data_IF_722453176678
#
_entry.id   IF_722453176678
#
_cell.length_a   1.000
_cell.length_b   1.000
_cell.length_c   1.000
_cell.angle_alpha   90.00
_cell.angle_beta   90.00
_cell.angle_gamma   90.00
#
_symmetry.space_group_name_H-M   'P 1'
#
loop_
_entity.id
_entity.type
_entity.pdbx_description
1 polymer ?
#
# COMPACT_ATOMS: atom_id res chain seq x y z
N UNK A 1 -7.49 5.80 9.42
CA UNK A 1 -6.36 6.93 10.54
C UNK A 1 -6.46 5.79 11.55
N UNK A 2 -5.42 5.46 12.01
CA UNK A 2 -5.20 4.80 13.47
C UNK A 2 -5.00 5.95 14.45
N UNK A 3 -5.17 6.27 15.33
CA UNK A 3 -5.05 7.08 16.40
C UNK A 3 -4.11 6.52 17.35
N UNK A 4 -3.26 6.30 17.53
CA UNK A 4 -2.36 5.86 18.90
C UNK A 4 -3.38 6.68 20.21
N UNK A 5 -3.18 5.75 21.06
CA UNK A 5 -4.15 6.37 22.47
C UNK A 5 -3.08 6.34 23.38
N UNK A 6 -2.67 7.43 23.94
CA UNK A 6 -1.43 7.95 24.79
C UNK A 6 -2.14 7.47 26.70
N UNK A 7 -1.31 7.20 27.63
CA UNK A 7 -1.60 6.72 28.41
C UNK A 7 -2.52 7.92 29.17
N UNK A 8 -3.73 7.86 29.25
CA UNK A 8 -5.03 8.62 29.60
C UNK A 8 -6.12 8.85 28.51
N UNK A 9 -5.97 8.13 27.48
CA UNK A 9 -6.84 7.76 26.21
C UNK A 9 -7.06 9.04 25.28
N UNK A 10 -5.77 10.26 25.44
CA UNK A 10 -5.85 10.98 24.59
C UNK A 10 -5.66 10.72 23.30
N UNK A 11 -5.78 11.07 22.29
CA UNK A 11 -5.49 10.43 20.49
C UNK A 11 -4.26 11.05 20.61
N UNK A 12 -3.49 10.70 20.30
CA UNK A 12 -1.69 10.82 19.92
C UNK A 12 -1.73 10.54 18.48
N UNK A 13 -1.62 11.65 17.60
CA UNK A 13 -1.07 11.87 15.53
C UNK A 13 0.25 11.91 15.70
N UNK A 14 0.78 11.64 16.71
CA UNK A 14 2.53 12.10 16.58
C UNK A 14 3.35 11.52 15.41
N UNK A 15 2.88 10.01 15.45
CA UNK A 15 3.49 9.56 14.13
C UNK A 15 2.98 9.23 13.05
N UNK A 16 1.20 9.85 12.79
CA UNK A 16 0.87 10.07 11.50
C UNK A 16 1.38 11.50 10.92
N UNK A 17 1.88 12.24 12.00
CA UNK A 17 2.82 13.89 12.03
C UNK A 17 4.12 13.60 10.90
N UNK A 18 4.40 12.94 11.79
CA UNK A 18 5.79 11.95 11.58
C UNK A 18 5.85 11.61 10.07
N UNK A 19 4.99 10.52 9.70
CA UNK A 19 5.19 10.19 8.26
C UNK A 19 4.52 11.27 7.33
N UNK A 20 3.46 12.22 8.00
CA UNK A 20 3.04 13.47 6.77
C UNK A 20 4.32 13.88 6.54
N UNK A 21 5.58 14.46 7.27
CA UNK A 21 6.56 15.03 7.43
C UNK A 21 7.56 14.74 6.85
N UNK A 22 8.18 13.80 7.44
CA UNK A 22 9.12 12.93 6.86
C UNK A 22 9.18 12.08 5.75
N UNK A 23 8.06 11.34 5.41
CA UNK A 23 7.74 10.41 4.04
C UNK A 23 6.76 11.38 3.52
N UNK A 24 6.01 11.34 3.94
CA UNK A 24 4.81 12.06 2.33
C UNK A 24 4.65 13.50 2.09
N UNK A 25 5.72 14.19 2.58
CA UNK A 25 5.78 16.03 2.04
C UNK A 25 7.12 15.73 1.12
N UNK A 26 8.13 15.06 1.64
CA UNK A 26 9.44 14.70 0.42
C UNK A 26 8.63 14.31 -0.77
N UNK A 27 8.15 12.93 -0.76
CA UNK A 27 7.49 12.09 -1.69
C UNK A 27 6.54 13.04 -2.28
N UNK A 28 6.03 13.90 -2.10
CA UNK A 28 5.10 15.06 -3.00
C UNK A 28 5.67 15.81 -3.31
N UNK A 29 6.82 16.80 -3.04
CA UNK A 29 7.72 17.77 -3.62
C UNK A 29 8.26 16.51 -5.13
N UNK A 30 9.06 15.19 -5.00
CA UNK A 30 9.80 14.66 -5.66
C UNK A 30 8.47 14.46 -6.92
N UNK A 31 7.36 13.82 -6.60
CA UNK A 31 6.25 13.38 -7.11
C UNK A 31 5.73 14.85 -8.23
N UNK A 32 5.53 15.47 -7.95
CA UNK A 32 5.27 16.97 -8.92
C UNK A 32 6.24 17.61 -9.52
N UNK A 33 7.72 16.82 -9.33
CA UNK A 33 8.53 17.57 -10.26
C UNK A 33 8.69 16.03 -11.41
N UNK A 34 8.19 14.86 -11.11
CA UNK A 34 8.30 13.92 -11.71
C UNK A 34 7.22 13.92 -12.99
N UNK A 35 5.69 14.57 -12.26
CA UNK A 35 4.88 15.14 -13.30
C UNK A 35 5.18 16.11 -14.35
N UNK A 36 6.18 16.74 -14.01
CA UNK A 36 6.22 17.89 -14.85
C UNK A 36 7.15 17.26 -16.02
N UNK A 37 7.94 16.67 -15.72
CA UNK A 37 9.03 15.74 -16.38
C UNK A 37 8.42 15.32 -17.46
N UNK A 38 7.22 13.91 -17.07
CA UNK A 38 7.03 13.28 -17.87
C UNK A 38 5.64 14.22 -18.32
N UNK A 39 5.55 15.56 -17.73
CA UNK A 39 4.53 16.46 -19.20
C UNK A 39 5.40 16.87 -20.60
N UNK A 40 6.69 17.03 -20.04
CA UNK A 40 7.54 17.57 -21.39
C UNK A 40 8.44 16.11 -21.69
N UNK A 41 8.24 14.95 -21.79
CA UNK A 41 8.80 13.82 -22.22
C UNK A 41 7.27 13.14 -23.14
N UNK A 42 7.48 12.93 -24.48
CA UNK A 42 6.55 12.06 -24.81
C UNK A 42 7.36 10.75 -24.81
N UNK A 43 6.55 9.99 -23.69
CA UNK A 43 6.78 8.15 -23.99
C UNK A 43 7.21 7.77 -22.63
N UNK A 44 8.26 6.57 -22.67
CA UNK A 44 8.44 6.26 -21.39
C UNK A 44 10.03 7.05 -21.00
N UNK A 45 9.97 7.76 -19.84
CA UNK A 45 11.12 8.22 -19.34
C UNK A 45 11.93 7.42 -18.38
N UNK A 46 13.72 7.31 -18.60
CA UNK A 46 14.13 6.94 -17.49
C UNK A 46 14.12 8.09 -16.21
N UNK A 47 13.52 8.03 -14.91
CA UNK A 47 13.46 8.34 -13.85
C UNK A 47 15.22 9.29 -13.43
N UNK A 48 15.33 10.34 -13.59
CA UNK A 48 16.45 11.19 -12.66
C UNK A 48 16.18 11.43 -11.77
N UNK A 49 16.52 10.35 -10.64
CA UNK A 49 16.44 10.87 -9.06
C UNK A 49 18.07 10.57 -8.82
N UNK A 50 17.89 11.50 -7.56
CA UNK A 50 19.48 11.43 -6.81
C UNK A 50 19.21 10.07 -6.00
N UNK A 51 20.14 9.46 -5.37
CA UNK A 51 20.45 8.26 -4.84
C UNK A 51 19.58 8.71 -3.76
N UNK A 52 19.23 9.53 -2.83
CA UNK A 52 18.52 10.06 -1.73
C UNK A 52 16.79 10.57 -2.05
N UNK A 53 16.63 11.38 -3.27
CA UNK A 53 15.30 11.34 -3.88
C UNK A 53 15.07 9.94 -3.95
N UNK A 54 15.49 9.01 -4.23
CA UNK A 54 15.31 8.05 -4.98
C UNK A 54 14.56 6.88 -3.62
N UNK A 55 15.58 6.65 -2.42
CA UNK A 55 15.53 5.98 -1.15
C UNK A 55 14.16 6.82 -0.25
N UNK A 56 14.05 8.10 -0.64
CA UNK A 56 12.95 9.13 0.34
C UNK A 56 11.27 8.39 -0.95
N UNK A 57 11.42 8.17 -2.12
CA UNK A 57 10.23 7.69 -2.97
C UNK A 57 10.25 6.04 -2.20
N UNK A 58 11.01 5.52 -2.57
CA UNK A 58 11.08 4.11 -1.89
C UNK A 58 10.27 3.53 -0.84
N UNK A 59 11.05 4.43 0.07
CA UNK A 59 10.51 4.24 1.65
C UNK A 59 8.82 5.16 1.88
N UNK A 60 8.35 5.47 0.76
CA UNK A 60 6.88 5.84 1.08
C UNK A 60 6.47 4.91 -0.10
N UNK A 61 6.78 4.39 -1.13
CA UNK A 61 6.22 3.07 -1.73
C UNK A 61 6.33 1.71 -0.58
N UNK A 62 7.36 1.65 0.21
CA UNK A 62 7.77 0.44 1.17
C UNK A 62 6.31 0.78 2.09
N UNK A 63 6.31 2.35 2.97
CA UNK A 63 4.91 2.39 3.82
C UNK A 63 3.60 1.85 3.38
N UNK A 64 3.36 2.74 1.99
CA UNK A 64 2.26 2.55 1.16
C UNK A 64 2.02 0.82 1.40
N UNK A 65 2.79 -0.01 0.86
CA UNK A 65 2.79 -1.52 0.91
C UNK A 65 2.18 -1.85 2.35
N UNK A 66 3.20 -1.50 3.50
CA UNK A 66 3.22 -2.49 4.49
C UNK A 66 1.54 -1.84 5.19
N UNK A 67 0.96 -0.39 5.07
CA UNK A 67 -0.14 0.09 5.15
C UNK A 67 -0.82 -0.57 4.74
N UNK A 68 -1.36 -1.41 3.91
CA UNK A 68 -2.64 -2.26 3.42
C UNK A 68 -2.79 -3.13 4.34
N UNK A 69 -4.65 -3.05 4.30
CA UNK A 69 -4.98 -4.01 5.45
C UNK A 69 -4.88 -5.44 4.76
N UNK A 70 -4.27 -6.11 4.11
CA UNK A 70 -3.64 -7.37 3.91
C UNK A 70 -2.44 -7.65 4.53
N UNK A 71 -1.58 -6.57 4.96
CA UNK A 71 -0.01 -6.74 4.74
C UNK A 71 -0.42 -6.29 6.72
N UNK A 72 -1.53 -5.67 6.90
CA UNK A 72 -1.03 -5.62 8.28
C UNK A 72 -2.09 -7.32 8.91
N UNK A 73 -2.78 -7.58 8.42
CA UNK A 73 -3.35 -8.59 8.68
C UNK A 73 -2.50 -10.08 8.69
N UNK A 74 -1.42 -9.92 7.75
CA UNK A 74 -0.27 -10.89 7.88
C UNK A 74 0.41 -10.29 8.87
N UNK A 75 0.91 -8.97 9.11
CA UNK A 75 1.84 -8.57 10.69
C UNK A 75 1.43 -9.58 11.76
N UNK A 76 -0.46 -9.13 11.79
CA UNK A 76 -0.50 -9.17 12.88
C UNK A 76 -0.84 -10.67 13.40
N UNK A 77 -1.10 -11.47 12.10
CA UNK A 77 -0.84 -13.17 11.91
C UNK A 77 0.22 -13.72 12.39
N UNK A 78 1.69 -12.99 11.50
CA UNK A 78 2.42 -13.92 12.01
C UNK A 78 3.39 -13.37 13.69
N UNK A 79 2.75 -12.15 13.93
CA UNK A 79 2.97 -11.84 15.37
C UNK A 79 2.05 -12.77 16.50
N UNK A 80 1.11 -12.99 16.11
CA UNK A 80 0.11 -14.43 16.78
C UNK A 80 0.86 -15.34 16.61
N UNK A 81 1.23 -16.18 15.31
CA UNK A 81 2.48 -16.85 15.29
C UNK A 81 3.59 -17.06 16.13
N UNK A 82 4.16 -15.95 16.31
CA UNK A 82 5.10 -15.80 17.02
C UNK A 82 5.22 -15.87 18.69
N UNK A 83 4.49 -14.85 19.47
CA UNK A 83 3.83 -15.00 20.44
C UNK A 83 3.91 -16.57 21.17
N UNK A 84 2.93 -17.02 20.40
CA UNK A 84 2.75 -18.62 20.95
C UNK A 84 3.70 -19.55 21.30
N UNK A 85 4.45 -19.55 20.16
CA UNK A 85 5.91 -20.28 20.33
C UNK A 85 6.66 -19.80 21.90
N UNK A 86 7.03 -18.34 22.22
CA UNK A 86 7.92 -18.01 22.74
C UNK A 86 6.98 -18.25 24.13
N UNK A 87 5.87 -17.77 24.50
CA UNK A 87 5.22 -18.35 25.58
C UNK A 87 5.19 -19.79 25.80
N UNK A 88 5.07 -20.75 24.75
CA UNK A 88 5.49 -22.04 25.00
C UNK A 88 6.74 -22.71 25.51
N UNK A 89 7.22 -21.83 24.80
CA UNK A 89 9.37 -22.26 25.32
C UNK A 89 9.78 -21.86 26.53
N UNK A 90 9.20 -20.62 27.18
CA UNK A 90 8.66 -19.82 28.35
C UNK A 90 8.55 -21.34 29.54
N UNK A 91 7.21 -21.68 28.93
CA UNK A 91 6.66 -22.26 30.10
C UNK A 91 6.54 -23.87 29.77
N UNK A 92 7.71 -24.11 28.95
CA UNK A 92 8.13 -25.83 29.06
C UNK A 92 8.42 -26.70 30.28
N UNK A 93 8.80 -27.55 30.33
CA UNK A 93 9.31 -28.29 31.95
C UNK A 93 10.85 -27.82 31.59
N UNK A 94 11.37 -26.74 32.53
CA UNK A 94 12.57 -26.43 32.59
C UNK A 94 12.97 -25.28 31.86
N UNK A 95 12.12 -24.64 31.28
CA UNK A 95 11.83 -23.01 30.87
C UNK A 95 11.63 -22.55 32.20
N UNK A 96 12.73 -20.89 31.98
CA UNK A 96 12.15 -20.08 33.18
C UNK A 96 11.16 -19.48 33.85
N UNK A 97 10.01 -19.41 32.99
CA UNK A 97 9.12 -19.02 33.04
C UNK A 97 8.12 -20.05 34.38
N UNK A 98 8.32 -20.82 34.13
CA UNK A 98 7.94 -21.97 35.60
C UNK A 98 8.47 -21.90 36.91
N UNK A 99 9.66 -21.61 36.88
CA UNK A 99 10.67 -21.20 38.27
C UNK A 99 9.91 -19.58 38.95
N UNK A 100 9.66 -18.76 38.25
CA UNK A 100 9.47 -17.44 37.66
C UNK A 100 8.19 -17.55 38.30
N UNK A 101 7.15 -18.40 37.84
CA UNK A 101 5.83 -18.62 38.37
C UNK A 101 5.21 -19.39 39.87
N UNK A 102 6.09 -20.15 40.09
CA UNK A 102 6.83 -20.54 41.30
C UNK A 102 6.93 -19.87 42.35
N UNK A 103 8.05 -19.17 42.31
CA UNK A 103 8.75 -17.86 42.93
C UNK A 103 7.90 -16.94 43.47
N UNK A 104 6.66 -16.79 42.23
CA UNK A 104 5.54 -15.71 42.89
C UNK A 104 4.58 -15.94 43.88
N UNK A 105 3.91 -17.65 43.17
CA UNK A 105 3.33 -18.05 44.13
C UNK A 105 3.53 -18.65 45.58
N UNK A 106 4.67 -18.33 45.90
CA UNK A 106 5.28 -19.04 47.17
C UNK A 106 5.32 -20.36 47.11
N UNK A 107 5.03 -21.44 46.12
CA UNK A 107 4.50 -22.67 46.20
C UNK A 107 4.63 -23.61 44.87
N UNK A 108 4.84 -24.67 44.87
CA UNK A 108 5.05 -25.84 43.89
C UNK A 108 3.70 -25.49 43.26
N UNK A 109 3.82 -25.30 41.89
CA UNK A 109 2.17 -25.61 41.10
C UNK A 109 2.57 -26.97 40.24
N UNK A 110 1.32 -27.25 40.44
CA UNK A 110 0.99 -28.87 39.40
C UNK A 110 0.92 -28.18 38.34
N UNK A 111 0.75 -29.26 36.79
CA UNK A 111 1.13 -29.04 35.81
C UNK A 111 -0.32 -28.90 34.87
N UNK A 112 -1.05 -29.12 35.94
CA UNK A 112 -2.68 -28.22 35.57
C UNK A 112 -2.52 -26.54 35.37
N UNK A 113 -1.89 -26.30 36.56
CA UNK A 113 -1.75 -25.09 36.85
C UNK A 113 -0.44 -24.39 36.04
N UNK A 114 0.12 -24.65 35.51
CA UNK A 114 1.04 -24.41 34.47
C UNK A 114 0.14 -24.03 32.84
N UNK A 115 -0.77 -25.62 32.78
CA UNK A 115 -1.16 -24.86 31.72
C UNK A 115 -2.22 -24.44 31.44
N UNK A 116 -3.05 -24.04 32.80
CA UNK A 116 -3.96 -22.65 33.16
C UNK A 116 -3.31 -21.28 32.49
N UNK A 117 -1.72 -21.24 33.79
CA UNK A 117 -0.56 -20.05 33.07
C UNK A 117 -0.42 -19.91 31.60
N UNK A 118 -0.12 -20.56 30.89
CA UNK A 118 0.74 -20.64 29.05
C UNK A 118 -0.93 -20.40 28.62
N UNK A 119 -1.81 -21.11 28.98
CA UNK A 119 -2.94 -20.52 28.08
C UNK A 119 -3.58 -19.47 28.80
N UNK A 120 -3.59 -18.36 29.45
CA UNK A 120 -3.54 -16.69 29.79
C UNK A 120 -2.81 -16.27 29.18
N UNK A 121 -1.43 -16.08 28.98
CA UNK A 121 -0.19 -15.78 28.51
C UNK A 121 -0.10 -15.47 27.21
N UNK A 122 -0.81 -17.27 26.33
CA UNK A 122 -1.07 -17.17 25.61
C UNK A 122 -2.32 -16.23 25.15
N UNK A 123 -3.23 -16.27 25.67
CA UNK A 123 -4.57 -15.34 25.08
C UNK A 123 -4.45 -13.79 25.27
N UNK A 124 -3.12 -13.18 26.49
CA UNK A 124 -2.77 -12.27 26.62
C UNK A 124 -1.80 -11.57 25.47
N UNK A 125 -0.90 -12.54 24.69
CA UNK A 125 -0.05 -12.42 23.74
C UNK A 125 -0.65 -12.26 22.69
N UNK A 126 -1.35 -13.01 22.48
CA UNK A 126 -2.46 -12.46 21.24
C UNK A 126 -3.34 -11.92 21.57
N UNK A 127 -3.64 -11.34 22.60
CA UNK A 127 -4.52 -9.75 22.67
C UNK A 127 -3.61 -8.57 22.53
N UNK A 128 -2.43 -8.81 23.08
CA UNK A 128 -1.66 -7.64 22.91
C UNK A 128 -1.26 -7.63 21.46
N UNK A 129 -1.05 -8.46 21.00
CA UNK A 129 -0.51 -8.46 19.31
C UNK A 129 -1.23 -8.22 18.07
N UNK A 130 -3.27 -8.32 19.09
CA UNK A 130 -4.07 -7.19 18.72
C UNK A 130 -4.60 -5.77 19.08
N UNK A 131 -4.20 -5.72 19.57
CA UNK A 131 -3.48 -4.25 20.40
C UNK A 131 -3.00 -3.41 19.13
N UNK A 132 -3.51 -2.05 18.48
CA UNK A 132 -3.55 -1.32 17.86
C UNK A 132 -2.43 -0.81 17.69
N UNK A 133 -1.51 -1.93 17.14
CA UNK A 133 0.13 -0.98 16.21
C UNK A 133 0.90 -1.84 16.50
N UNK A 134 1.15 -3.35 16.45
CA UNK A 134 2.21 -4.37 16.31
C UNK A 134 2.62 -4.34 14.98
N UNK A 135 1.59 -4.04 13.81
CA UNK A 135 1.91 -4.19 12.16
C UNK A 135 2.46 -2.94 11.94
N UNK A 136 2.39 -1.97 13.13
CA UNK A 136 3.42 -0.67 12.61
C UNK A 136 4.47 -0.54 13.19
N UNK A 137 4.37 -1.12 14.49
CA UNK A 137 6.23 -1.67 14.93
C UNK A 137 6.97 -2.63 14.02
N UNK A 138 6.09 -3.32 13.43
CA UNK A 138 6.27 -4.76 12.05
C UNK A 138 7.19 -4.12 10.90
N UNK A 139 6.24 -2.81 10.61
CA UNK A 139 6.00 -1.80 9.56
C UNK A 139 7.47 -1.03 9.47
N UNK A 140 7.84 -0.11 10.62
CA UNK A 140 8.59 0.62 10.39
C UNK A 140 9.71 0.07 10.65
N UNK A 141 10.26 -1.27 11.62
CA UNK A 141 11.50 -2.29 11.13
C UNK A 141 11.50 -2.75 9.92
N UNK A 142 10.69 -2.96 9.10
CA UNK A 142 10.95 -3.81 7.75
C UNK A 142 10.53 -2.26 6.37
N UNK A 143 10.16 -1.24 6.62
CA UNK A 143 10.16 -0.58 5.79
C UNK A 143 11.82 0.14 4.97
N UNK A 144 12.61 0.31 6.00
CA UNK A 144 14.06 0.76 5.69
C UNK A 144 14.34 -0.20 5.04
N UNK A 145 14.54 -2.02 5.41
CA UNK A 145 15.16 -2.88 4.25
C UNK A 145 14.02 -3.04 2.93
N UNK A 146 13.27 -2.92 3.01
CA UNK A 146 12.44 -2.88 2.13
C UNK A 146 12.34 -1.77 0.78
N UNK A 147 12.61 -0.50 1.81
CA UNK A 147 12.95 0.98 0.93
C UNK A 147 14.52 0.42 -0.40
N UNK A 148 15.37 0.06 0.46
CA UNK A 148 16.56 -0.70 -0.14
C UNK A 148 16.12 -1.24 -1.80
N UNK A 149 15.98 -2.89 -0.83
CA UNK A 149 15.16 -3.28 -2.26
C UNK A 149 14.27 -2.51 -3.12
N UNK A 150 13.36 -1.92 -2.99
CA UNK A 150 12.82 -0.77 -3.78
C UNK A 150 13.42 0.24 -4.63
N UNK A 151 14.68 0.36 -3.86
CA UNK A 151 15.28 1.75 -4.79
C UNK A 151 16.23 0.74 -6.05
N UNK A 152 16.79 -0.41 -5.66
CA UNK A 152 17.41 -1.50 -6.40
C UNK A 152 16.92 -1.71 -7.39
N UNK A 153 15.15 -1.62 -7.98
CA UNK A 153 14.82 -1.98 -9.34
C UNK A 153 15.05 -0.82 -9.88
N UNK A 154 14.38 -1.39 -11.22
CA UNK A 154 14.34 -0.49 -12.47
C UNK A 154 13.27 0.30 -12.11
N UNK A 155 13.24 1.56 -12.58
CA UNK A 155 12.15 2.21 -12.28
C UNK A 155 11.76 3.59 -13.69
N UNK A 156 10.20 3.80 -13.98
CA UNK A 156 10.07 4.00 -15.47
C UNK A 156 9.03 4.82 -15.04
N UNK A 157 8.80 6.37 -15.60
CA UNK A 157 7.81 6.94 -15.89
C UNK A 157 6.82 6.86 -17.16
N UNK A 158 5.54 6.59 -16.86
CA UNK A 158 4.93 6.09 -18.10
C UNK A 158 4.21 6.68 -18.23
N UNK A 159 3.65 7.40 -19.37
CA UNK A 159 2.44 8.55 -19.32
C UNK A 159 1.61 7.54 -19.97
N UNK A 160 0.15 7.42 -20.07
CA UNK A 160 -1.02 7.12 -20.32
C UNK A 160 -1.20 7.57 -21.69
N UNK A 161 -1.76 6.25 -22.82
CA UNK A 161 -1.80 7.28 -24.00
C UNK A 161 -3.02 8.20 -23.89
N UNK A 162 -3.20 8.50 -24.62
CA UNK A 162 -4.75 10.20 -24.83
C UNK A 162 -5.75 9.11 -24.69
N UNK A 163 -6.91 9.83 -23.98
CA UNK A 163 -8.58 9.02 -24.02
C UNK A 163 -8.55 8.21 -22.60
N UNK A 164 -6.99 7.44 -21.97
CA UNK A 164 -7.19 6.75 -20.93
C UNK A 164 -7.10 6.93 -19.48
N UNK A 165 -7.65 7.19 -19.08
CA UNK A 165 -7.55 7.60 -17.68
C UNK A 165 -6.90 6.62 -16.82
N UNK A 166 -6.51 6.82 -15.84
CA UNK A 166 -5.70 5.92 -14.86
C UNK A 166 -5.95 5.98 -13.52
N UNK A 167 -7.22 5.19 -12.97
CA UNK A 167 -8.18 5.22 -11.43
C UNK A 167 -6.71 5.30 -10.69
N UNK A 168 -7.00 5.72 -9.45
CA UNK A 168 -6.34 4.56 -7.70
C UNK A 168 -7.52 3.78 -7.20
N UNK A 169 -6.84 3.81 -6.16
CA UNK A 169 -7.78 2.92 -4.95
C UNK A 169 -6.89 3.23 -3.49
N UNK A 170 -7.45 2.44 -2.67
CA UNK A 170 -6.97 2.65 -1.46
C UNK A 170 -6.29 1.50 -0.51
N UNK A 171 -5.77 0.93 -2.30
CA UNK A 171 -4.36 0.42 -2.04
C UNK A 171 -3.17 1.03 -3.36
N UNK A 172 -2.87 1.42 -3.32
CA UNK A 172 -2.67 2.59 -4.10
C UNK A 172 -0.95 2.09 -4.69
N UNK A 173 -0.31 1.29 -3.93
CA UNK A 173 0.91 0.58 -4.55
C UNK A 173 -0.09 -0.84 -5.26
N UNK A 174 0.25 -0.93 -6.35
CA UNK A 174 -0.19 -2.46 -7.23
C UNK A 174 0.79 -3.28 -7.17
N UNK A 175 0.86 -4.45 -6.76
CA UNK A 175 2.18 -5.03 -6.67
C UNK A 175 1.46 -6.16 -7.28
N UNK A 176 2.16 -6.95 -8.77
CA UNK A 176 1.37 -7.97 -9.11
C UNK A 176 2.68 -8.69 -9.73
N UNK A 177 2.67 -10.31 -9.96
CA UNK A 177 3.89 -11.12 -10.90
C UNK A 177 2.93 -10.96 -12.64
N UNK A 178 3.99 -10.78 -13.14
CA UNK A 178 3.27 -10.85 -14.74
C UNK A 178 3.05 -12.26 -15.26
N UNK A 179 2.20 -12.74 -15.99
CA UNK A 179 2.10 -13.98 -16.43
C UNK A 179 2.83 -13.78 -17.80
N UNK A 180 2.89 -14.99 -18.14
CA UNK A 180 3.09 -15.96 -19.75
C UNK A 180 2.58 -14.49 -20.77
N UNK A 181 1.36 -14.29 -21.04
CA UNK A 181 0.85 -13.46 -21.79
C UNK A 181 1.17 -12.32 -21.53
N UNK A 182 1.20 -11.10 -22.99
CA UNK A 182 1.25 -9.97 -22.55
C UNK A 182 -0.18 -9.57 -21.56
N UNK A 183 -0.42 -8.69 -20.83
CA UNK A 183 -1.21 -8.00 -20.38
C UNK A 183 -2.16 -9.27 -19.01
N UNK A 184 -1.19 -10.81 -18.71
CA UNK A 184 -1.84 -10.95 -17.87
C UNK A 184 -0.92 -10.94 -16.51
N UNK A 185 -2.06 -11.14 -15.66
CA UNK A 185 -0.85 -11.15 -13.96
C UNK A 185 -1.65 -11.89 -12.94
N UNK A 186 -0.89 -12.04 -11.92
CA UNK A 186 -1.42 -12.80 -10.85
C UNK A 186 -1.02 -11.54 -9.92
N UNK A 187 -2.23 -11.46 -8.94
CA UNK A 187 -2.20 -10.45 -7.54
C UNK A 187 -1.15 -10.97 -6.56
N UNK A 188 -0.11 -10.23 -6.09
CA UNK A 188 0.48 -10.24 -5.11
C UNK A 188 2.09 -11.26 -5.79
N UNK A 189 2.91 -11.39 -4.88
CA UNK A 189 4.17 -12.01 -5.38
C UNK A 189 4.92 -10.85 -4.49
N UNK A 190 6.23 -11.74 -3.91
CA UNK A 190 7.06 -10.87 -3.10
C UNK A 190 7.74 -10.09 -4.07
N UNK A 191 8.14 -8.90 -3.71
CA UNK A 191 9.24 -8.15 -4.10
C UNK A 191 10.98 -8.32 -5.09
N UNK A 192 11.18 -10.26 -4.67
CA UNK A 192 12.10 -10.72 -4.87
C UNK A 192 11.63 -11.62 -6.04
N UNK A 193 10.10 -11.95 -6.00
CA UNK A 193 9.92 -12.70 -7.40
C UNK A 193 10.12 -12.59 -8.82
N UNK A 194 10.71 -13.43 -9.70
CA UNK A 194 10.66 -13.32 -10.84
C UNK A 194 9.52 -12.73 -11.55
N UNK A 195 9.70 -11.61 -12.65
CA UNK A 195 8.51 -11.15 -13.21
C UNK A 195 8.07 -10.28 -12.41
N UNK A 196 8.27 -9.72 -11.59
CA UNK A 196 7.23 -8.93 -10.56
C UNK A 196 7.45 -7.37 -10.97
N UNK A 197 6.20 -6.89 -10.68
CA UNK A 197 6.05 -5.45 -11.35
C UNK A 197 4.90 -4.90 -10.04
N UNK A 198 5.39 -3.47 -9.93
CA UNK A 198 5.20 -2.64 -9.25
C UNK A 198 4.21 -1.52 -9.75
N UNK A 199 2.97 -0.38 -9.59
CA UNK A 199 2.67 0.60 -10.42
C UNK A 199 1.66 1.25 -8.78
N UNK A 200 1.99 2.22 -9.18
CA UNK A 200 1.61 3.75 -8.42
C UNK A 200 1.51 4.88 -9.97
N UNK A 201 -0.16 4.64 -9.51
CA UNK A 201 -0.48 6.12 -10.61
C UNK A 201 -0.58 7.37 -9.31
N UNK A 202 0.53 8.16 -10.54
CA UNK A 202 1.22 9.73 -9.90
C UNK A 202 -0.04 10.02 -10.13
N UNK A 203 -0.60 10.09 -11.14
CA UNK A 203 -1.39 11.01 -11.45
C UNK A 203 -2.62 10.62 -12.69
N UNK A 204 -4.05 10.92 -13.24
CA UNK A 204 -4.79 10.01 -14.10
C UNK A 204 -3.90 10.16 -15.44
N UNK A 205 -3.04 10.37 -16.05
CA UNK A 205 -2.22 10.08 -16.97
C UNK A 205 -0.36 9.87 -16.79
N UNK A 206 -0.05 9.79 -15.63
CA UNK A 206 1.53 9.30 -15.41
C UNK A 206 1.36 8.32 -14.33
N UNK A 207 1.95 7.13 -14.42
CA UNK A 207 2.00 5.56 -14.01
C UNK A 207 3.46 6.07 -13.59
N UNK A 208 3.96 5.66 -11.80
CA UNK A 208 5.75 5.55 -11.81
C UNK A 208 5.53 3.56 -11.78
N UNK A 209 6.39 3.00 -12.76
CA UNK A 209 6.16 1.55 -12.93
C UNK A 209 7.62 0.89 -12.26
N UNK A 210 7.95 0.30 -11.83
CA UNK A 210 9.12 -0.46 -10.70
C UNK A 210 8.80 -2.31 -11.60
N UNK A 211 9.97 -2.63 -11.79
CA UNK A 211 10.37 -4.37 -12.39
C UNK A 211 11.82 -4.65 -11.68
N UNK A 212 11.84 -5.72 -11.71
CA UNK A 212 13.33 -6.49 -11.78
C UNK A 212 14.11 -6.57 -13.01
N UNK A 213 13.22 -6.50 -13.86
CA UNK A 213 13.49 -6.99 -15.56
C UNK A 213 12.87 -6.85 -16.33
N UNK A 214 13.18 -5.65 -17.07
CA UNK A 214 12.67 -5.05 -18.13
C UNK A 214 13.60 -5.57 -19.86
N UNK A 215 13.51 -6.56 -19.91
CA UNK A 215 14.35 -7.25 -21.15
C UNK A 215 12.99 -6.43 -22.50
N UNK A 216 12.15 -6.49 -22.20
CA UNK A 216 11.15 -5.99 -23.36
C UNK A 216 10.61 -3.93 -22.80
N UNK A 217 10.65 -2.94 -23.58
CA UNK A 217 10.14 -1.90 -22.98
C UNK A 217 9.04 -1.96 -23.70
N UNK A 218 8.87 -2.29 -25.00
CA UNK A 218 8.25 -1.85 -26.45
C UNK A 218 6.33 -2.02 -25.60
N UNK A 219 6.13 -2.79 -24.82
CA UNK A 219 4.75 -2.78 -24.43
C UNK A 219 4.05 -1.95 -23.24
N UNK A 220 5.45 -0.95 -23.01
CA UNK A 220 5.25 0.19 -22.09
C UNK A 220 5.02 1.77 -23.25
N UNK A 221 3.79 2.09 -22.41
CA UNK A 221 3.19 3.28 -22.63
C UNK A 221 2.03 2.96 -24.16
N UNK A 222 1.65 1.35 -23.60
CA UNK A 222 0.32 1.26 -25.10
C UNK A 222 -1.25 1.15 -24.48
N UNK A 223 -1.72 1.49 -25.45
CA UNK A 223 -3.54 0.58 -24.70
C UNK A 223 -3.28 -0.26 -23.64
N UNK A 224 -2.92 -1.08 -24.10
CA UNK A 224 -2.85 -2.40 -23.74
C UNK A 224 -2.38 -2.78 -22.33
N UNK A 225 -1.24 -1.70 -22.15
CA UNK A 225 -0.43 -1.73 -20.68
C UNK A 225 -1.16 -0.88 -19.98
N UNK A 226 -1.72 0.41 -20.34
CA UNK A 226 -2.88 1.31 -19.32
C UNK A 226 -3.65 0.55 -19.19
N UNK A 227 -4.56 -0.02 -20.00
CA UNK A 227 -5.60 -0.93 -19.64
C UNK A 227 -5.03 -2.21 -18.37
N UNK A 228 -4.44 -3.03 -18.60
CA UNK A 228 -4.09 -3.85 -18.05
C UNK A 228 -3.71 -3.24 -16.37
N UNK A 229 -3.13 -2.07 -16.16
CA UNK A 229 -2.68 -1.03 -15.30
C UNK A 229 -4.03 -0.87 -14.48
N UNK A 230 -5.03 -0.32 -15.75
CA UNK A 230 -6.73 -0.51 -14.84
C UNK A 230 -7.40 -0.92 -14.18
N UNK A 231 -6.84 -2.15 -15.10
CA UNK A 231 -7.82 -3.74 -14.28
C UNK A 231 -7.09 -4.34 -12.98
N UNK A 232 -5.72 -3.98 -13.10
CA UNK A 232 -5.24 -4.45 -11.39
C UNK A 232 -5.38 -3.39 -10.46
N UNK A 233 -5.83 -2.30 -10.55
CA UNK A 233 -5.91 -0.95 -9.63
C UNK A 233 -6.93 -1.85 -8.90
N UNK A 234 -8.21 -2.13 -10.31
CA UNK A 234 -9.77 -1.85 -9.78
C UNK A 234 -9.26 -3.72 -8.97
N UNK A 235 -8.40 -4.61 -9.91
CA UNK A 235 -8.51 -5.62 -8.78
C UNK A 235 -8.15 -6.17 -7.37
N UNK A 236 -7.19 -4.87 -6.99
CA UNK A 236 -6.48 -4.41 -5.69
C UNK A 236 -7.61 -3.89 -4.66
N UNK A 237 -7.98 -3.00 -5.27
CA UNK A 237 -9.20 -2.26 -4.26
C UNK A 237 -9.76 -2.91 -3.53
N UNK A 238 -9.68 -2.74 -1.86
CA UNK A 238 -10.74 -2.91 -1.19
C UNK A 238 -12.27 -2.38 -1.28
N UNK A 239 -12.12 -1.15 -0.82
CA UNK A 239 -13.33 -0.93 -0.57
C UNK A 239 -13.53 0.33 -1.74
N UNK A 240 -12.32 1.06 -2.27
CA UNK A 240 -12.47 2.58 -3.17
C UNK A 240 -11.55 2.50 -4.04
N UNK A 241 -12.22 2.58 -5.40
CA UNK A 241 -11.38 3.08 -6.16
C UNK A 241 -12.15 4.82 -7.02
N UNK A 242 -10.80 5.53 -6.69
CA UNK A 242 -10.78 6.96 -7.11
C UNK A 242 -10.49 6.99 -8.81
N UNK A 243 -11.12 8.45 -8.98
CA UNK A 243 -11.14 9.31 -10.36
C UNK A 243 -11.19 10.35 -10.50
N UNK A 244 -10.10 11.06 -11.41
CA UNK A 244 -10.22 11.88 -11.31
C UNK A 244 -11.31 13.04 -12.30
N UNK A 245 -11.60 12.02 -13.15
CA UNK A 245 -13.06 12.14 -14.44
C UNK A 245 -14.09 10.68 -13.86
N UNK A 246 -15.12 11.32 -14.96
CA UNK A 246 -16.01 10.38 -14.87
C UNK A 246 -15.22 9.37 -15.81
N UNK A 247 -15.49 7.69 -15.50
CA UNK A 247 -15.11 7.03 -16.24
C UNK A 247 -16.39 5.94 -16.53
N UNK A 248 -16.30 6.13 -17.30
CA UNK A 248 -17.72 4.62 -18.19
C UNK A 248 -17.69 3.92 -18.34
N UNK A 249 -16.48 3.36 -18.48
CA UNK A 249 -15.95 1.75 -19.00
C UNK A 249 -15.73 1.06 -17.19
N UNK A 250 -15.44 2.03 -16.03
CA UNK A 250 -15.28 1.75 -14.79
C UNK A 250 -16.04 1.24 -14.37
N UNK A 251 -17.52 1.12 -14.05
CA UNK A 251 -18.94 0.39 -13.41
C UNK A 251 -18.87 -0.80 -14.18
N UNK A 252 -18.86 -0.79 -15.01
CA UNK A 252 -18.03 -2.02 -16.14
C UNK A 252 -17.11 -3.33 -15.84
N UNK A 253 -16.22 -2.99 -15.01
CA UNK A 253 -14.62 -3.46 -14.26
C UNK A 253 -15.48 -3.48 -13.15
N UNK A 254 -16.16 -2.53 -12.52
CA UNK A 254 -16.15 -3.21 -10.81
C UNK A 254 -17.49 -4.13 -10.89
N UNK A 255 -18.22 -4.17 -11.90
CA UNK A 255 -19.23 -5.11 -11.95
C UNK A 255 -18.81 -6.78 -11.79
N UNK A 256 -17.20 -6.65 -12.52
CA UNK A 256 -16.56 -7.68 -12.09
C UNK A 256 -15.85 -8.22 -10.75
N UNK A 257 -15.54 -6.90 -9.97
CA UNK A 257 -14.88 -7.07 -8.67
C UNK A 257 -16.47 -6.61 -7.49
N UNK A 258 -16.76 -8.01 -6.67
CA UNK A 258 -17.66 -7.35 -6.01
C UNK A 258 -17.87 -6.36 -4.68
N UNK A 259 -16.46 -5.63 -4.64
CA UNK A 259 -15.60 -5.38 -3.24
C UNK A 259 -15.50 -3.74 -3.81
N UNK A 260 -15.05 -2.83 -4.54
CA UNK A 260 -15.21 -1.68 -4.03
C UNK A 260 -16.22 -0.62 -4.73
N UNK A 261 -16.38 0.36 -4.26
CA UNK A 261 -17.63 1.62 -4.91
C UNK A 261 -16.34 2.31 -5.32
N UNK A 262 -17.23 3.20 -6.14
CA UNK A 262 -16.28 4.14 -7.69
C UNK A 262 -16.83 5.55 -6.91
N UNK A 263 -15.55 6.01 -6.45
CA UNK A 263 -15.55 7.43 -6.28
C UNK A 263 -14.74 8.59 -7.33
N UNK A 264 -15.26 9.63 -7.47
CA UNK A 264 -15.01 10.60 -8.33
C UNK A 264 -14.76 11.92 -7.86
N UNK A 265 -13.31 12.35 -8.07
CA UNK A 265 -13.00 13.81 -7.09
C UNK A 265 -13.33 14.93 -8.22
N UNK A 266 -14.33 16.01 -7.57
CA UNK A 266 -14.76 17.10 -7.70
C UNK A 266 -14.64 17.84 -6.75
N UNK A 267 -14.30 19.29 -7.40
CA UNK A 267 -13.39 20.36 -7.06
C UNK A 267 -13.26 19.73 -5.25
N UNK A 268 -12.24 18.81 -5.21
CA UNK A 268 -11.53 18.72 -4.29
C UNK A 268 -12.45 17.58 -3.22
N UNK A 269 -13.49 17.39 -3.50
CA UNK A 269 -14.36 16.43 -2.63
C UNK A 269 -14.47 15.07 -3.83
N UNK A 270 -14.37 13.95 -3.08
CA UNK A 270 -15.13 12.76 -3.40
C UNK A 270 -16.64 12.51 -3.67
N UNK A 271 -17.17 12.31 -4.24
CA UNK A 271 -18.30 11.85 -4.88
C UNK A 271 -19.14 10.43 -5.46
N UNK A 272 -19.86 9.89 -4.77
CA UNK A 272 -20.63 8.67 -5.73
C UNK A 272 -21.02 9.17 -7.42
N UNK A 273 -20.75 8.51 -8.45
CA UNK A 273 -21.15 8.59 -9.46
C UNK A 273 -22.40 9.50 -9.73
N UNK A 274 -23.54 8.97 -9.08
CA UNK A 274 -24.94 9.20 -9.05
C UNK A 274 -25.02 10.76 -8.14
N UNK A 275 -24.04 11.52 -8.08
CA UNK A 275 -24.24 12.25 -7.08
C UNK A 275 -23.42 13.99 -8.07
N UNK A 276 -22.67 13.40 -9.33
CA UNK A 276 -22.23 14.00 -10.50
C UNK A 276 -23.64 14.73 -11.22
N UNK A 277 -23.65 16.08 -11.24
CA UNK A 277 -24.70 16.82 -11.93
C UNK A 277 -24.51 16.44 -13.51
N UNK A 278 -24.90 16.51 -13.73
CA UNK A 278 -25.66 16.53 -15.46
C UNK A 278 -24.48 17.68 -16.23
N UNK A 279 -24.79 18.77 -15.79
CA UNK A 279 -24.26 19.57 -16.42
C UNK A 279 -21.81 19.55 -16.41
N UNK A 280 -22.10 19.16 -15.43
CA UNK A 280 -20.59 18.73 -15.11
C UNK A 280 -20.15 17.73 -15.60
N UNK A 281 -21.12 16.75 -16.02
CA UNK A 281 -20.71 15.10 -16.78
C UNK A 281 -20.62 15.72 -18.18
N UNK A 282 -21.43 16.81 -18.57
CA UNK A 282 -21.02 17.23 -20.22
C UNK A 282 -20.07 17.55 -20.45
N UNK A 283 -19.51 18.70 -19.03
CA UNK A 283 -18.33 19.21 -19.13
C UNK A 283 -17.02 18.05 -19.14
N UNK A 284 -16.90 17.45 -18.22
CA UNK A 284 -16.01 15.97 -18.60
C UNK A 284 -15.73 15.53 -19.51
N UNK A 285 -17.08 15.28 -20.25
CA UNK A 285 -17.13 14.65 -21.68
C UNK A 285 -16.00 15.51 -22.30
N UNK A 286 -16.35 16.89 -22.68
CA UNK A 286 -15.56 17.64 -23.50
C UNK A 286 -14.17 17.79 -22.94
N UNK A 287 -13.51 18.20 -21.97
CA UNK A 287 -12.41 18.46 -21.00
C UNK A 287 -11.38 16.97 -20.87
N UNK A 288 -11.28 15.94 -21.53
CA UNK A 288 -10.71 15.13 -21.84
C UNK A 288 -9.16 15.72 -21.88
N UNK A 289 -8.33 15.29 -21.31
CA UNK A 289 -7.35 16.07 -20.59
C UNK A 289 -6.73 16.70 -21.16
N UNK A 290 -7.26 18.32 -21.67
CA UNK A 290 -6.20 19.46 -22.28
C UNK A 290 -5.40 19.93 -21.52
N UNK A 291 -4.25 19.23 -20.85
CA UNK A 291 -3.48 19.82 -19.46
C UNK A 291 -4.02 20.92 -18.91
N UNK A 292 -4.10 19.95 -17.45
CA UNK A 292 -4.66 20.47 -15.98
C UNK A 292 -3.44 21.45 -16.15
N UNK A 293 -3.33 22.75 -15.48
CA UNK A 293 -2.70 23.43 -15.07
C UNK A 293 -2.66 23.25 -13.47
N UNK A 294 -1.61 22.50 -12.90
CA UNK A 294 -2.02 22.93 -11.39
C UNK A 294 -1.06 23.59 -10.75
N UNK A 295 -2.19 24.72 -10.18
CA UNK A 295 -1.77 26.05 -9.07
C UNK A 295 -1.37 25.48 -8.16
N UNK A 296 -0.37 25.25 -7.26
CA UNK A 296 -0.41 24.52 -6.27
C UNK A 296 0.17 26.00 -5.58
N UNK A 297 -0.60 25.94 -4.42
CA UNK A 297 -0.78 26.69 -2.96
C UNK A 297 -0.28 26.52 -1.85
#
# INVERSE_FOLDING_TARGET
MHTLRAPGGVLDDSLERFFADEVEGPFLKIRNRLLVEAAAGLGTLTISLTPEERHAVALYLALQHLRTPTERGAANWLSDLAAIPIVRDVMAPGGEGRAFFQGLAHRELAESDFAAIEAILTRIASNNAREQGHWLVVGMRLAPRLADLIASLDWHLIAAPRGINLPTCDMPLVCVTRGSEPGSFELGGGWAAEGFEATLTLSPSVILYLTRDLNDRSFLATETFAQSVRRRTIACARDWVYSHTLDHELPQLLAASPRPAYRIELNGQFREPSEVPASIEADLRQHAPQKFNFRYG
#
